data_IF_074336916453
#
_entry.id   IF_074336916453
#
_cell.length_a   1.000
_cell.length_b   1.000
_cell.length_c   1.000
_cell.angle_alpha   90.00
_cell.angle_beta   90.00
_cell.angle_gamma   90.00
#
_symmetry.space_group_name_H-M   'P 1'
#
loop_
_entity.id
_entity.type
_entity.pdbx_description
1 polymer ?
#
# COMPACT_ATOMS: atom_id res chain seq x y z
N UNK A 1 -51.45 -73.31 -32.45
CA UNK A 1 -50.28 -71.84 -33.04
C UNK A 1 -50.16 -70.70 -31.69
N UNK A 2 -49.38 -70.51 -31.06
CA UNK A 2 -49.16 -69.69 -29.81
C UNK A 2 -48.52 -68.52 -30.22
N UNK A 3 -48.79 -67.09 -30.22
CA UNK A 3 -47.59 -66.47 -30.59
C UNK A 3 -47.52 -65.84 -29.42
N UNK A 4 -46.02 -65.93 -29.52
CA UNK A 4 -45.69 -65.33 -27.70
C UNK A 4 -44.62 -63.75 -28.17
N UNK A 5 -45.79 -62.71 -27.51
CA UNK A 5 -45.22 -61.32 -27.92
C UNK A 5 -43.83 -61.02 -26.85
N UNK A 6 -42.92 -60.65 -27.39
CA UNK A 6 -41.65 -60.31 -26.57
C UNK A 6 -41.97 -58.64 -26.29
N UNK A 7 -41.65 -58.53 -25.14
CA UNK A 7 -41.99 -57.06 -24.78
C UNK A 7 -40.44 -56.92 -24.58
N UNK A 8 -40.04 -55.26 -25.05
CA UNK A 8 -38.72 -54.48 -24.96
C UNK A 8 -38.83 -53.95 -24.25
N UNK A 9 -38.46 -53.70 -23.39
CA UNK A 9 -38.06 -52.77 -21.89
C UNK A 9 -37.07 -51.59 -22.35
N UNK A 10 -36.93 -50.69 -22.95
CA UNK A 10 -36.13 -49.68 -23.40
C UNK A 10 -35.49 -48.69 -21.93
N UNK A 11 -34.83 -49.10 -21.42
CA UNK A 11 -34.28 -48.38 -20.06
C UNK A 11 -33.79 -47.27 -20.67
N UNK A 12 -34.45 -46.06 -20.57
CA UNK A 12 -34.30 -44.75 -20.68
C UNK A 12 -32.91 -44.50 -19.13
N UNK A 13 -31.78 -45.00 -19.52
CA UNK A 13 -30.69 -44.18 -18.63
C UNK A 13 -31.05 -42.46 -18.65
N UNK A 14 -31.47 -41.66 -17.65
CA UNK A 14 -31.51 -40.48 -17.52
C UNK A 14 -29.78 -40.17 -17.33
N UNK A 15 -29.16 -39.99 -18.52
CA UNK A 15 -28.06 -39.00 -17.95
C UNK A 15 -28.26 -37.68 -17.53
N UNK A 16 -28.14 -37.32 -16.14
CA UNK A 16 -27.96 -35.71 -15.53
C UNK A 16 -26.96 -35.33 -16.14
N UNK A 17 -26.87 -34.80 -16.64
CA UNK A 17 -25.52 -33.39 -17.25
C UNK A 17 -25.65 -32.95 -15.85
N UNK A 18 -24.97 -33.53 -14.86
CA UNK A 18 -24.15 -32.63 -13.82
C UNK A 18 -23.32 -30.92 -14.45
N UNK A 19 -24.17 -30.26 -14.75
CA UNK A 19 -23.62 -28.79 -14.88
C UNK A 19 -22.10 -28.83 -13.82
N UNK A 20 -21.44 -28.59 -14.02
CA UNK A 20 -20.12 -28.23 -13.76
C UNK A 20 -20.73 -26.79 -13.38
N UNK A 21 -20.97 -25.89 -12.16
CA UNK A 21 -21.19 -24.85 -11.63
C UNK A 21 -20.43 -24.53 -12.35
N UNK A 22 -19.99 -23.16 -12.90
CA UNK A 22 -18.83 -22.27 -13.03
C UNK A 22 -18.29 -22.05 -12.17
N UNK A 23 -17.40 -22.15 -11.45
CA UNK A 23 -16.91 -21.51 -10.07
C UNK A 23 -16.92 -19.63 -10.48
N UNK A 24 -17.02 -19.13 -9.63
CA UNK A 24 -16.54 -17.37 -9.51
C UNK A 24 -15.11 -17.22 -10.18
N UNK A 25 -15.00 -16.81 -11.02
CA UNK A 25 -13.87 -15.63 -11.52
C UNK A 25 -13.96 -14.40 -11.44
N UNK A 26 -13.00 -14.20 -10.27
CA UNK A 26 -13.09 -12.51 -9.73
C UNK A 26 -11.73 -12.05 -10.78
N UNK A 27 -11.95 -11.14 -11.63
CA UNK A 27 -10.99 -10.06 -11.70
C UNK A 27 -10.97 -9.08 -11.34
N UNK A 28 -9.73 -8.34 -11.04
CA UNK A 28 -9.53 -6.67 -10.91
C UNK A 28 -8.49 -6.33 -12.29
N UNK A 29 -9.00 -5.68 -13.00
CA UNK A 29 -8.03 -5.15 -14.11
C UNK A 29 -7.94 -3.57 -14.03
N UNK A 30 -6.62 -3.56 -15.06
CA UNK A 30 -6.31 -1.87 -15.52
C UNK A 30 -6.51 -1.94 -16.87
N UNK A 31 -5.68 -1.14 -17.55
CA UNK A 31 -5.15 -1.18 -18.94
C UNK A 31 -4.13 -2.23 -19.50
N UNK A 32 -3.63 -2.41 -18.51
CA UNK A 32 -2.36 -2.94 -18.83
C UNK A 32 -1.43 -4.53 -17.64
N UNK A 33 -2.65 -4.50 -16.72
CA UNK A 33 -2.73 -5.26 -15.34
C UNK A 33 -3.68 -6.38 -15.30
N UNK A 34 -3.66 -7.72 -15.27
CA UNK A 34 -4.65 -8.23 -14.58
C UNK A 34 -4.23 -9.36 -12.76
N UNK A 35 -5.03 -8.88 -12.13
CA UNK A 35 -5.54 -9.76 -10.85
C UNK A 35 -6.39 -10.30 -11.05
N UNK A 36 -6.34 -12.19 -10.94
CA UNK A 36 -7.47 -12.71 -11.19
C UNK A 36 -7.46 -13.72 -9.72
N UNK A 37 -8.58 -14.17 -9.54
CA UNK A 37 -9.32 -14.78 -8.12
C UNK A 37 -10.22 -15.59 -8.93
N UNK A 38 -9.91 -16.94 -8.06
CA UNK A 38 -10.74 -18.14 -8.40
C UNK A 38 -11.46 -18.66 -7.38
N UNK A 39 -12.68 -19.28 -6.94
CA UNK A 39 -13.34 -20.25 -5.67
C UNK A 39 -12.72 -21.07 -6.08
N UNK A 40 -12.12 -22.15 -5.27
CA UNK A 40 -11.71 -23.80 -5.69
C UNK A 40 -13.06 -24.45 -5.50
N UNK A 41 -13.48 -25.41 -4.88
CA UNK A 41 -14.16 -26.65 -4.66
C UNK A 41 -14.56 -27.13 -3.05
N UNK A 42 -12.93 -26.40 -2.24
CA UNK A 42 -13.28 -26.11 -1.01
C UNK A 42 -13.79 -24.87 -0.63
N UNK A 43 -14.27 -24.62 -1.10
CA UNK A 43 -15.05 -22.79 -1.08
C UNK A 43 -14.19 -21.47 -0.73
N UNK A 44 -12.75 -21.80 -0.68
CA UNK A 44 -11.80 -21.03 -1.00
C UNK A 44 -11.27 -20.44 -1.79
N UNK A 45 -10.77 -18.57 -1.38
CA UNK A 45 -10.31 -18.21 -2.56
C UNK A 45 -9.16 -18.21 -3.22
N UNK A 46 -9.03 -18.39 -4.52
CA UNK A 46 -7.42 -18.63 -4.51
C UNK A 46 -6.72 -17.85 -5.67
N UNK A 47 -5.45 -16.91 -5.65
CA UNK A 47 -4.86 -15.74 -6.98
C UNK A 47 -4.66 -17.18 -7.62
N UNK A 48 -4.91 -16.80 -8.97
CA UNK A 48 -4.65 -17.58 -10.32
C UNK A 48 -3.26 -16.70 -10.69
N UNK A 49 -3.59 -15.54 -10.93
CA UNK A 49 -2.94 -14.83 -11.76
C UNK A 49 -2.50 -13.48 -11.07
N UNK A 50 -1.20 -12.94 -11.32
CA UNK A 50 -0.82 -11.44 -11.72
C UNK A 50 -0.10 -10.99 -12.37
N UNK A 51 -0.23 -10.15 -13.04
CA UNK A 51 0.59 -9.89 -14.48
C UNK A 51 0.10 -8.80 -15.35
N UNK A 52 0.84 -9.17 -16.54
CA UNK A 52 0.43 -8.04 -17.64
C UNK A 52 -1.29 -8.55 -18.12
N UNK A 53 -1.77 -7.78 -18.54
CA UNK A 53 -3.63 -8.24 -18.86
C UNK A 53 -3.62 -9.15 -20.04
N UNK A 54 -4.52 -10.20 -19.12
CA UNK A 54 -4.40 -11.18 -20.62
C UNK A 54 -5.37 -10.72 -21.51
N UNK A 55 -4.86 -11.38 -22.81
CA UNK A 55 -5.61 -10.81 -24.08
C UNK A 55 -7.15 -11.50 -24.20
N UNK A 56 -6.87 -12.75 -23.53
CA UNK A 56 -8.18 -13.43 -23.83
C UNK A 56 -8.76 -14.29 -22.40
N UNK A 57 -10.26 -14.39 -22.25
CA UNK A 57 -10.37 -14.92 -21.03
C UNK A 57 -10.33 -16.68 -20.90
N UNK A 58 -10.15 -17.17 -21.98
CA UNK A 58 -9.98 -18.63 -22.63
C UNK A 58 -8.43 -19.40 -22.13
N UNK A 59 -7.49 -17.92 -21.80
CA UNK A 59 -5.90 -18.05 -21.08
C UNK A 59 -6.25 -18.37 -20.08
N UNK A 60 -7.20 -17.94 -19.20
CA UNK A 60 -7.46 -18.15 -17.45
C UNK A 60 -7.44 -19.86 -17.41
N UNK A 61 -8.19 -20.70 -18.34
CA UNK A 61 -8.42 -22.42 -18.07
C UNK A 61 -6.86 -22.72 -17.60
N UNK A 62 -5.83 -22.21 -18.59
CA UNK A 62 -4.20 -23.11 -18.62
C UNK A 62 -3.69 -22.38 -17.34
N UNK A 63 -4.15 -21.18 -16.47
CA UNK A 63 -3.78 -21.27 -14.91
C UNK A 63 -3.71 -21.88 -14.79
N UNK A 64 -2.10 -22.10 -13.54
CA UNK A 64 -2.69 -23.09 -12.46
C UNK A 64 -3.54 -22.70 -11.05
N UNK A 65 -3.86 -23.59 -10.73
CA UNK A 65 -4.43 -23.61 -9.21
C UNK A 65 -4.58 -21.77 -8.48
N UNK A 66 -3.36 -21.85 -8.58
CA UNK A 66 -3.04 -20.91 -7.98
C UNK A 66 -2.80 -20.92 -5.76
N UNK A 67 -2.54 -20.04 -5.50
CA UNK A 67 -2.37 -19.74 -3.68
C UNK A 67 -3.47 -19.30 -2.96
N UNK A 68 -3.87 -19.79 -2.39
CA UNK A 68 -4.69 -19.13 -1.19
C UNK A 68 -4.72 -17.63 -1.12
N UNK A 69 -5.17 -16.47 -1.60
CA UNK A 69 -5.73 -15.26 -1.74
C UNK A 69 -5.53 -14.59 -0.57
N UNK A 70 -5.94 -15.03 0.56
CA UNK A 70 -5.66 -14.06 2.05
C UNK A 70 -5.94 -15.49 3.14
N UNK A 71 -4.21 -16.28 3.28
CA UNK A 71 -3.83 -17.01 4.34
C UNK A 71 -4.20 -16.60 6.23
N UNK A 72 -4.83 -17.72 6.26
CA UNK A 72 -5.70 -17.19 7.76
C UNK A 72 -4.84 -18.61 8.29
N UNK A 73 -4.43 -17.77 9.88
CA UNK A 73 -3.44 -18.77 11.09
C UNK A 73 -4.27 -19.64 11.52
N UNK A 74 -4.10 -21.27 11.74
CA UNK A 74 -4.25 -21.88 12.19
C UNK A 74 -4.67 -22.91 11.35
N UNK A 75 -4.42 -23.03 10.12
CA UNK A 75 -5.24 -23.61 9.19
C UNK A 75 -3.56 -24.71 8.77
N UNK A 76 -3.70 -25.74 7.45
CA UNK A 76 -2.71 -26.59 7.38
C UNK A 76 -1.39 -26.10 6.64
N UNK A 77 -1.46 -24.41 6.69
CA UNK A 77 -0.22 -24.11 5.76
C UNK A 77 0.60 -23.32 6.91
N UNK A 78 1.49 -23.58 6.71
CA UNK A 78 3.06 -23.63 7.86
C UNK A 78 3.54 -21.79 7.17
N UNK A 79 3.13 -21.23 6.19
CA UNK A 79 3.70 -19.93 5.85
C UNK A 79 3.07 -18.90 6.46
N UNK A 80 3.90 -17.30 6.30
CA UNK A 80 3.55 -16.55 6.88
C UNK A 80 1.55 -15.82 6.80
N UNK A 81 0.94 -16.15 7.79
CA UNK A 81 -0.13 -15.46 7.66
C UNK A 81 -1.02 -14.13 7.26
N UNK A 82 -1.61 -13.49 6.74
CA UNK A 82 -2.08 -12.34 6.32
C UNK A 82 -2.89 -12.45 7.61
N UNK A 83 -3.82 -12.71 8.12
CA UNK A 83 -4.80 -12.85 9.32
C UNK A 83 -4.69 -13.62 10.28
N UNK A 84 -4.59 -13.12 11.61
CA UNK A 84 -4.59 -13.94 12.67
C UNK A 84 -5.62 -13.20 13.82
N UNK A 85 -6.63 -13.98 14.54
CA UNK A 85 -7.50 -13.62 15.29
C UNK A 85 -7.83 -14.55 16.46
N UNK A 86 -7.36 -14.23 17.87
CA UNK A 86 -8.01 -15.15 19.07
C UNK A 86 -9.58 -14.96 19.15
N UNK A 87 -9.90 -15.79 19.12
CA UNK A 87 -11.50 -15.80 19.26
C UNK A 87 -11.49 -15.78 20.91
N UNK A 88 -13.02 -15.59 21.38
CA UNK A 88 -13.24 -15.05 22.81
C UNK A 88 -13.29 -16.95 23.55
N UNK A 89 -13.20 -17.99 23.17
CA UNK A 89 -12.88 -18.55 23.43
C UNK A 89 -10.98 -19.82 23.23
N UNK A 90 -10.77 -18.50 23.54
CA UNK A 90 -8.71 -18.39 23.33
C UNK A 90 -8.58 -19.14 21.50
N UNK A 91 -9.46 -19.53 20.90
CA UNK A 91 -8.72 -20.63 19.90
C UNK A 91 -8.43 -19.46 19.22
N UNK A 92 -7.19 -19.50 17.50
CA UNK A 92 -7.06 -18.65 16.92
C UNK A 92 -6.89 -19.31 15.40
N UNK A 93 -7.76 -20.37 15.28
CA UNK A 93 -7.90 -21.52 14.18
C UNK A 93 -9.24 -20.83 13.36
N UNK A 94 -8.77 -20.17 12.09
CA UNK A 94 -9.87 -19.33 10.93
C UNK A 94 -9.69 -19.74 10.03
N UNK A 95 -10.76 -20.19 9.12
CA UNK A 95 -11.15 -20.87 7.83
C UNK A 95 -11.95 -19.83 7.01
N UNK A 96 -11.33 -18.94 6.35
CA UNK A 96 -12.17 -18.27 5.37
C UNK A 96 -12.84 -18.80 4.20
N UNK A 97 -14.08 -19.00 3.64
CA UNK A 97 -14.64 -19.59 2.17
C UNK A 97 -15.37 -17.82 2.09
N UNK A 98 -15.09 -17.93 0.68
CA UNK A 98 -15.63 -16.77 -0.23
C UNK A 98 -17.92 -17.38 0.21
N UNK A 99 -17.77 -15.93 -0.28
CA UNK A 99 -19.47 -16.10 -0.17
C UNK A 99 -19.83 -14.90 -0.87
N UNK A 100 -19.61 -14.16 -1.55
CA UNK A 100 -19.66 -13.28 -2.89
C UNK A 100 -18.71 -11.86 -3.22
N UNK A 101 -18.68 -11.59 -4.10
CA UNK A 101 -18.30 -10.21 -4.77
C UNK A 101 -18.83 -9.07 -5.47
N UNK A 102 -19.09 -7.87 -5.12
CA UNK A 102 -19.44 -6.78 -6.20
C UNK A 102 -18.35 -6.59 -7.25
N UNK A 103 -18.49 -5.80 -7.94
CA UNK A 103 -17.88 -4.82 -8.87
C UNK A 103 -18.17 -3.64 -9.12
N UNK A 104 -18.16 -2.66 -9.20
CA UNK A 104 -18.73 -1.19 -9.52
C UNK A 104 -17.79 -0.39 -10.12
N UNK A 105 -17.98 -0.19 -11.44
CA UNK A 105 -17.22 0.97 -12.31
C UNK A 105 -18.04 2.27 -11.20
N UNK A 106 -16.97 3.53 -10.59
CA UNK A 106 -17.29 4.07 -9.68
C UNK A 106 -17.13 5.54 -11.23
N UNK A 107 -16.76 5.71 -12.41
CA UNK A 107 -16.37 6.72 -13.10
C UNK A 107 -15.14 6.61 -12.95
N UNK A 108 -14.60 8.05 -14.71
CA UNK A 108 -13.36 8.00 -14.60
C UNK A 108 -12.30 6.73 -14.78
N UNK A 109 -12.89 6.29 -15.19
CA UNK A 109 -11.72 4.54 -15.37
C UNK A 109 -11.52 4.25 -13.74
N UNK A 110 -12.26 4.15 -12.86
CA UNK A 110 -11.70 3.67 -11.58
C UNK A 110 -12.74 2.63 -11.40
N UNK A 111 -12.85 1.43 -11.21
CA UNK A 111 -13.61 0.34 -10.81
C UNK A 111 -13.15 -0.27 -9.36
N UNK A 112 -14.43 -0.63 -8.68
CA UNK A 112 -13.93 -1.18 -7.24
C UNK A 112 -14.65 -2.82 -7.23
N UNK A 113 -13.51 -3.60 -6.74
CA UNK A 113 -13.92 -5.03 -6.26
C UNK A 113 -14.00 -4.97 -5.17
N UNK A 114 -15.24 -5.77 -4.42
CA UNK A 114 -15.37 -5.72 -3.02
C UNK A 114 -15.49 -7.86 -2.93
N UNK A 115 -14.74 -8.25 -2.44
CA UNK A 115 -14.67 -9.73 -1.91
C UNK A 115 -14.84 -10.10 -0.95
N UNK A 116 -16.05 -10.63 -0.37
CA UNK A 116 -16.07 -11.32 0.82
C UNK A 116 -16.04 -12.49 1.43
N UNK A 117 -15.17 -12.91 2.19
CA UNK A 117 -15.28 -14.14 2.66
C UNK A 117 -15.32 -14.15 4.22
N UNK A 118 -16.50 -15.35 4.80
CA UNK A 118 -16.63 -15.79 6.09
C UNK A 118 -16.50 -17.02 6.84
N UNK A 119 -15.79 -17.21 8.02
CA UNK A 119 -15.35 -18.27 8.52
C UNK A 119 -16.76 -19.18 8.63
N UNK A 120 -16.88 -20.46 8.98
CA UNK A 120 -17.96 -21.17 9.01
C UNK A 120 -18.60 -21.63 10.52
N UNK A 121 -17.41 -21.49 11.45
CA UNK A 121 -17.69 -21.53 12.84
C UNK A 121 -17.45 -20.74 13.87
N UNK A 122 -16.84 -19.52 13.12
CA UNK A 122 -16.61 -18.10 13.99
C UNK A 122 -17.36 -17.02 13.37
N UNK A 123 -18.42 -16.32 13.73
CA UNK A 123 -18.59 -15.15 13.28
C UNK A 123 -18.19 -14.07 12.51
N UNK A 124 -16.91 -14.40 11.88
CA UNK A 124 -16.01 -13.77 11.73
C UNK A 124 -16.44 -13.26 10.15
N UNK A 125 -15.73 -11.66 9.41
CA UNK A 125 -16.24 -11.55 7.91
C UNK A 125 -14.89 -10.86 7.69
N UNK A 126 -14.18 -11.15 6.30
CA UNK A 126 -13.37 -10.17 6.10
C UNK A 126 -13.92 -10.10 4.59
N UNK A 127 -13.50 -8.64 4.60
CA UNK A 127 -13.68 -7.68 3.16
C UNK A 127 -12.55 -7.58 2.79
N UNK A 128 -11.89 -8.12 1.55
CA UNK A 128 -11.01 -7.64 0.66
C UNK A 128 -11.52 -6.60 -0.47
N UNK A 129 -10.84 -5.34 -0.60
CA UNK A 129 -11.56 -4.32 -1.50
C UNK A 129 -9.97 -4.22 -2.66
N UNK A 130 -10.23 -4.33 -3.65
CA UNK A 130 -9.50 -3.45 -4.94
C UNK A 130 -10.19 -2.49 -5.34
N UNK A 131 -9.56 -1.57 -5.69
CA UNK A 131 -9.96 -0.21 -6.22
C UNK A 131 -8.69 -0.05 -7.36
N UNK A 132 -8.84 -0.58 -8.76
CA UNK A 132 -8.11 -0.37 -9.76
C UNK A 132 -8.24 1.14 -10.73
N UNK A 133 -7.33 1.57 -10.75
CA UNK A 133 -7.40 2.70 -11.80
C UNK A 133 -6.73 2.82 -12.97
N UNK A 134 -7.67 2.51 -13.94
CA UNK A 134 -7.08 1.80 -15.20
C UNK A 134 -6.32 2.41 -15.74
N UNK A 135 -6.14 3.66 -16.20
CA UNK A 135 -4.97 4.78 -17.16
C UNK A 135 -3.77 4.14 -16.19
N UNK A 136 -3.66 4.81 -15.25
CA UNK A 136 -2.52 4.75 -14.32
C UNK A 136 -2.23 3.73 -14.00
N UNK A 137 -2.49 2.67 -14.35
CA UNK A 137 -1.84 1.11 -14.03
C UNK A 137 -1.80 0.88 -12.46
N UNK A 138 -2.87 1.43 -11.29
CA UNK A 138 -2.85 1.37 -10.23
C UNK A 138 -3.85 0.21 -9.61
N UNK A 139 -3.14 -0.62 -8.43
CA UNK A 139 -4.79 -1.33 -7.58
C UNK A 139 -4.18 -0.90 -6.13
N UNK A 140 -5.12 -0.10 -6.11
CA UNK A 140 -5.43 0.30 -4.49
C UNK A 140 -5.95 -1.23 -3.43
N UNK A 141 -5.25 -1.60 -2.10
CA UNK A 141 -6.01 -2.76 -1.59
C UNK A 141 -6.03 -2.17 0.04
N UNK A 142 -7.11 -2.96 0.42
CA UNK A 142 -7.06 -2.88 2.22
C UNK A 142 -8.35 -4.31 1.99
N UNK A 143 -7.89 -4.24 3.58
CA UNK A 143 -8.93 -5.13 4.18
C UNK A 143 -9.94 -4.35 5.18
N UNK A 144 -10.88 -5.14 5.01
CA UNK A 144 -12.10 -4.48 6.41
C UNK A 144 -12.26 -6.05 7.37
N UNK A 145 -12.16 -5.73 8.61
CA UNK A 145 -12.20 -7.28 9.00
C UNK A 145 -13.53 -6.68 10.41
N UNK A 146 -14.36 -7.70 10.21
CA UNK A 146 -15.39 -7.54 11.50
C UNK A 146 -16.10 -8.93 12.39
N UNK A 147 -16.35 -8.86 13.37
CA UNK A 147 -17.15 -10.44 13.62
C UNK A 147 -18.46 -10.19 14.67
N UNK A 148 -19.00 -10.78 15.27
CA UNK A 148 -20.35 -11.31 15.75
C UNK A 148 -20.29 -11.88 17.34
N UNK A 149 -19.03 -11.94 17.13
CA UNK A 149 -19.02 -12.94 18.39
C UNK A 149 -19.40 -11.79 19.89
N UNK A 150 -19.43 -12.28 21.24
CA UNK A 150 -20.07 -11.68 22.37
C UNK A 150 -19.49 -10.70 22.88
N UNK A 151 -17.76 -10.94 22.96
CA UNK A 151 -16.81 -10.06 23.48
C UNK A 151 -15.62 -9.23 22.30
N UNK A 152 -15.10 -9.09 22.83
CA UNK A 152 -14.36 -8.23 21.53
C UNK A 152 -12.73 -9.42 21.09
N UNK A 153 -12.97 -9.26 20.41
CA UNK A 153 -11.70 -10.64 19.65
C UNK A 153 -10.37 -9.87 19.59
N UNK A 154 -9.27 -10.22 19.64
CA UNK A 154 -7.59 -10.16 19.46
C UNK A 154 -7.33 -10.12 17.83
N UNK A 155 -7.18 -8.85 17.42
CA UNK A 155 -6.26 -9.36 15.62
C UNK A 155 -4.91 -8.74 16.23
N UNK A 156 -3.82 -10.13 16.19
CA UNK A 156 -2.42 -9.96 16.25
C UNK A 156 -1.73 -9.40 14.39
N UNK A 157 -2.62 -10.32 13.34
CA UNK A 157 -1.69 -9.29 12.29
C UNK A 157 -3.29 -9.61 11.65
N UNK A 158 -2.87 -8.59 10.37
CA UNK A 158 -3.99 -7.92 9.58
C UNK A 158 -3.88 -7.51 8.32
N UNK A 159 -3.12 -8.15 7.23
CA UNK A 159 -2.62 -7.13 6.76
C UNK A 159 -3.44 -6.46 5.54
N UNK A 160 -2.89 -5.57 5.09
CA UNK A 160 -3.88 -4.83 3.86
C UNK A 160 -4.06 -5.42 2.68
N UNK A 161 -2.93 -6.40 2.30
CA UNK A 161 -2.62 -6.96 1.20
C UNK A 161 -1.92 -8.05 1.45
N UNK A 162 -2.42 -9.14 0.37
CA UNK A 162 -1.20 -10.34 0.17
C UNK A 162 -1.51 -10.66 -1.50
N UNK A 163 -0.37 -11.06 -1.57
CA UNK A 163 0.06 -10.79 -3.00
C UNK A 163 0.64 -11.97 -3.58
N UNK A 164 0.64 -12.73 -4.70
CA UNK A 164 1.14 -14.28 -4.81
C UNK A 164 2.44 -13.89 -6.22
N UNK A 165 3.46 -14.09 -6.77
CA UNK A 165 3.86 -14.04 -7.46
C UNK A 165 4.74 -16.02 -7.86
N UNK A 166 5.26 -15.64 -9.42
CA UNK A 166 5.80 -17.00 -9.83
C UNK A 166 6.60 -17.00 -10.72
N UNK A 167 7.95 -16.48 -10.42
CA UNK A 167 8.74 -16.62 -11.84
C UNK A 167 10.11 -17.11 -11.14
N UNK A 168 11.41 -17.15 -12.21
CA UNK A 168 12.18 -18.47 -11.76
C UNK A 168 13.34 -17.36 -10.46
N UNK A 169 13.52 -16.14 -10.76
CA UNK A 169 13.94 -15.29 -9.46
C UNK A 169 12.90 -14.22 -9.52
N UNK A 170 13.22 -13.70 -8.52
CA UNK A 170 12.83 -12.15 -7.83
C UNK A 170 14.13 -11.39 -7.23
N UNK A 171 14.11 -10.20 -7.67
CA UNK A 171 15.12 -9.62 -7.31
C UNK A 171 14.43 -8.09 -6.77
N UNK A 172 14.84 -7.90 -5.39
CA UNK A 172 13.85 -6.48 -4.48
C UNK A 172 14.47 -5.96 -4.17
N UNK A 173 14.55 -4.51 -4.46
CA UNK A 173 15.12 -2.96 -4.47
C UNK A 173 14.39 -2.24 -2.91
N UNK A 174 15.41 -2.32 -1.99
CA UNK A 174 14.97 -1.47 -1.09
C UNK A 174 15.48 -0.07 -1.12
N UNK A 175 14.79 0.86 -0.53
CA UNK A 175 15.53 2.25 -0.06
C UNK A 175 15.69 2.66 1.14
N UNK A 176 17.10 2.36 1.64
CA UNK A 176 17.63 2.72 2.88
C UNK A 176 18.22 4.43 3.49
N UNK A 177 18.17 4.42 4.55
CA UNK A 177 18.68 6.06 5.04
C UNK A 177 18.67 6.09 6.35
N UNK A 178 19.96 7.52 6.16
CA UNK A 178 19.78 8.36 7.87
C UNK A 178 19.77 9.67 7.01
N UNK A 179 19.38 11.00 7.84
CA UNK A 179 19.78 12.03 7.90
C UNK A 179 21.03 12.24 6.65
N UNK A 180 20.58 13.24 5.89
CA UNK A 180 21.57 13.46 5.21
C UNK A 180 22.12 12.13 3.27
N UNK A 181 21.48 10.89 4.09
CA UNK A 181 22.02 9.96 3.32
C UNK A 181 20.96 9.07 2.99
N UNK A 182 20.04 10.06 2.69
CA UNK A 182 18.02 9.16 2.60
C UNK A 182 18.21 8.56 1.03
N UNK A 183 17.62 7.37 0.66
CA UNK A 183 16.77 6.64 -0.17
C UNK A 183 18.20 5.53 -1.14
N UNK A 184 19.14 5.52 -0.71
CA UNK A 184 20.32 4.34 -0.81
C UNK A 184 19.56 3.05 -1.30
N UNK A 185 19.74 2.80 -2.64
CA UNK A 185 19.32 1.85 -3.15
C UNK A 185 20.16 0.43 -3.06
N UNK A 186 19.25 -0.37 -2.45
CA UNK A 186 20.17 -2.16 -2.72
C UNK A 186 19.13 -2.74 -3.27
N UNK A 187 19.26 -3.68 -4.20
CA UNK A 187 18.86 -4.68 -4.89
C UNK A 187 19.47 -6.06 -4.64
N UNK A 188 18.73 -6.73 -4.63
CA UNK A 188 19.44 -8.23 -4.02
C UNK A 188 18.18 -9.37 -4.55
N UNK A 189 19.20 -10.50 -4.69
CA UNK A 189 18.01 -11.47 -5.25
C UNK A 189 17.31 -12.32 -3.78
N UNK A 190 16.25 -12.62 -3.83
CA UNK A 190 15.76 -13.17 -2.59
C UNK A 190 16.00 -15.03 -3.17
N UNK A 191 15.74 -15.62 -1.47
CA UNK A 191 16.35 -16.68 -1.39
C UNK A 191 15.16 -17.37 -1.24
N UNK A 192 14.95 -19.03 -0.76
CA UNK A 192 14.17 -19.47 0.12
C UNK A 192 14.34 -19.16 1.05
N UNK A 193 13.30 -18.52 1.78
CA UNK A 193 12.83 -18.07 3.24
C UNK A 193 11.91 -16.68 3.39
N UNK A 194 12.27 -15.66 4.22
CA UNK A 194 11.77 -14.71 4.37
C UNK A 194 12.43 -13.51 4.30
N UNK A 195 12.61 -12.18 3.84
CA UNK A 195 13.22 -11.43 3.69
C UNK A 195 11.98 -10.25 4.52
N UNK A 196 12.36 -9.27 4.81
CA UNK A 196 11.53 -8.28 6.09
C UNK A 196 11.63 -6.82 5.37
N UNK A 197 11.06 -6.28 5.30
CA UNK A 197 11.13 -4.19 5.38
C UNK A 197 10.12 -4.22 6.05
N UNK A 198 10.60 -3.51 7.49
CA UNK A 198 9.93 -3.11 8.36
C UNK A 198 10.81 -1.35 9.01
N UNK A 199 9.73 -1.19 9.72
CA UNK A 199 9.96 -0.13 10.84
C UNK A 199 9.20 0.03 12.28
N UNK A 200 10.28 0.59 13.11
CA UNK A 200 9.14 0.45 15.03
C UNK A 200 9.29 2.37 15.36
N UNK A 201 9.72 2.54 14.36
CA UNK A 201 9.90 3.99 14.68
C UNK A 201 8.46 4.72 15.35
N UNK A 202 7.50 4.66 15.04
CA UNK A 202 6.31 5.79 15.13
C UNK A 202 6.06 6.51 14.21
N UNK A 203 5.75 7.51 14.45
CA UNK A 203 5.89 8.47 13.74
C UNK A 203 6.98 9.32 12.88
N UNK A 204 8.18 8.36 12.70
CA UNK A 204 9.34 8.86 12.12
C UNK A 204 9.12 7.73 11.52
N UNK A 205 8.14 6.65 10.90
CA UNK A 205 8.54 5.48 10.27
C UNK A 205 9.59 5.06 9.19
N UNK A 206 9.65 5.92 8.58
CA UNK A 206 10.14 6.31 6.82
C UNK A 206 11.52 7.21 7.20
N UNK A 207 12.12 6.90 8.33
CA UNK A 207 13.27 7.72 8.96
C UNK A 207 14.80 6.92 7.88
N UNK A 208 14.88 5.49 8.37
CA UNK A 208 15.49 4.44 7.90
C UNK A 208 15.32 3.48 6.84
N UNK A 209 14.03 3.75 6.62
CA UNK A 209 13.75 2.50 5.69
C UNK A 209 12.26 3.45 4.58
N UNK A 210 12.43 3.34 3.52
CA UNK A 210 11.34 3.89 3.16
C UNK A 210 10.16 2.74 2.49
N UNK A 211 8.82 3.34 2.96
CA UNK A 211 7.54 2.98 3.15
C UNK A 211 7.45 1.98 1.70
N UNK A 212 8.23 1.85 1.11
CA UNK A 212 8.37 1.30 -0.68
C UNK A 212 8.95 0.35 -1.16
N UNK A 213 8.68 -0.53 -1.63
CA UNK A 213 9.84 -1.62 -2.44
C UNK A 213 9.41 -1.56 -4.12
N UNK A 214 10.50 -2.34 -4.89
CA UNK A 214 10.28 -2.48 -6.11
C UNK A 214 10.92 -4.54 -6.37
N UNK A 215 10.06 -4.84 -6.71
CA UNK A 215 10.53 -6.31 -7.26
C UNK A 215 10.75 -6.54 -8.61
N UNK A 216 11.97 -6.74 -9.18
CA UNK A 216 11.72 -7.10 -10.67
C UNK A 216 12.04 -9.16 -10.82
N UNK A 217 11.46 -9.40 -11.71
CA UNK A 217 11.28 -10.94 -11.95
C UNK A 217 12.39 -11.39 -13.05
N UNK A 218 12.77 -12.16 -12.69
CA UNK A 218 13.57 -13.26 -13.71
C UNK A 218 15.08 -12.66 -13.59
N UNK A 219 14.95 -11.43 -13.85
CA UNK A 219 16.36 -10.54 -13.65
C UNK A 219 16.53 -9.07 -13.10
N UNK A 220 17.72 -8.47 -12.41
CA UNK A 220 17.56 -7.59 -12.35
C UNK A 220 17.03 -6.30 -12.52
N UNK A 221 16.36 -5.74 -11.98
CA UNK A 221 15.93 -4.38 -12.28
C UNK A 221 16.36 -3.40 -13.15
N UNK A 222 15.87 -2.89 -14.71
CA UNK A 222 16.13 -1.90 -15.79
C UNK A 222 14.80 -0.74 -15.77
N UNK A 223 15.72 -0.16 -16.24
CA UNK A 223 14.89 1.30 -16.46
C UNK A 223 13.27 1.00 -17.24
N UNK A 224 13.97 0.54 -18.60
CA UNK A 224 12.82 0.46 -19.92
C UNK A 224 12.69 -1.56 -20.11
N UNK A 225 12.92 -1.62 -19.43
CA UNK A 225 13.06 -3.79 -20.00
C UNK A 225 12.03 -4.30 -18.46
N UNK A 226 11.85 -5.71 -19.06
CA UNK A 226 12.04 -6.45 -17.83
C UNK A 226 10.39 -6.34 -16.81
N UNK A 227 9.92 -7.06 -16.10
CA UNK A 227 8.64 -7.42 -15.11
C UNK A 227 8.93 -6.52 -13.64
N UNK A 228 8.21 -5.83 -13.19
CA UNK A 228 8.54 -5.14 -12.09
C UNK A 228 7.50 -4.98 -11.18
N UNK A 229 6.86 -5.51 -10.39
CA UNK A 229 6.12 -4.68 -9.51
C UNK A 229 6.63 -3.89 -8.11
N UNK A 230 5.84 -2.79 -8.01
CA UNK A 230 6.01 -1.54 -7.42
C UNK A 230 5.22 -1.45 -6.68
N UNK A 231 5.50 -1.47 -5.05
CA UNK A 231 4.07 -1.26 -3.80
C UNK A 231 4.52 -0.54 -2.92
N UNK A 232 3.63 0.32 -2.41
CA UNK A 232 4.25 1.09 -1.31
C UNK A 232 2.35 1.09 -0.47
N UNK A 233 2.53 1.37 0.69
CA UNK A 233 1.79 1.47 1.85
C UNK A 233 0.74 3.03 2.05
N UNK A 234 0.04 3.50 2.42
CA UNK A 234 -0.68 4.29 2.83
C UNK A 234 -0.82 4.40 4.44
N UNK A 235 0.31 5.07 5.36
CA UNK A 235 0.33 4.40 6.49
C UNK A 235 1.51 5.44 6.92
N UNK A 236 0.93 5.75 8.01
CA UNK A 236 2.32 7.52 8.43
C UNK A 236 3.10 6.51 9.83
N UNK A 237 2.71 5.17 9.93
CA UNK A 237 3.28 4.65 11.85
C UNK A 237 3.87 3.44 11.10
N UNK A 238 4.03 2.20 12.04
CA UNK A 238 5.09 1.14 11.79
C UNK A 238 4.34 0.24 10.34
N UNK A 239 5.24 0.14 9.54
CA UNK A 239 4.52 -0.49 8.66
C UNK A 239 5.39 -1.92 8.55
N UNK A 240 5.08 -3.33 7.50
CA UNK A 240 6.15 -3.97 7.35
C UNK A 240 5.77 -4.69 6.25
N UNK A 241 6.71 -4.74 5.22
CA UNK A 241 6.56 -6.09 4.16
C UNK A 241 6.90 -7.07 3.92
N UNK A 242 6.44 -8.08 3.93
CA UNK A 242 7.30 -9.57 4.36
C UNK A 242 7.17 -10.11 2.75
N UNK A 243 8.57 -10.70 2.19
CA UNK A 243 8.42 -11.28 1.10
C UNK A 243 8.98 -12.72 1.80
N UNK A 244 8.22 -13.53 1.24
CA UNK A 244 8.39 -14.90 1.65
C UNK A 244 8.61 -15.91 0.31
N UNK A 245 9.70 -16.59 -0.05
CA UNK A 245 9.59 -17.87 -0.79
C UNK A 245 9.58 -19.22 -0.46
N UNK A 246 9.04 -19.49 -0.88
CA UNK A 246 8.81 -20.95 -0.12
C UNK A 246 9.83 -22.03 -1.34
N UNK A 247 9.55 -23.30 -0.94
CA UNK A 247 10.32 -24.59 -1.76
C UNK A 247 10.07 -25.11 -3.08
N UNK A 248 9.30 -24.45 -3.57
CA UNK A 248 8.94 -24.34 -4.72
C UNK A 248 8.93 -23.05 -5.67
N UNK A 249 9.36 -22.28 -5.36
CA UNK A 249 9.99 -20.63 -5.14
C UNK A 249 8.85 -20.34 -5.67
N UNK A 250 7.75 -20.39 -5.36
CA UNK A 250 6.87 -19.54 -5.25
C UNK A 250 6.79 -18.07 -4.11
N UNK A 251 6.44 -16.76 -4.68
CA UNK A 251 6.93 -15.27 -3.79
C UNK A 251 5.40 -14.90 -2.89
N UNK A 252 5.01 -15.16 -1.77
CA UNK A 252 4.27 -14.14 -1.07
C UNK A 252 4.89 -12.90 -0.85
N UNK A 253 3.86 -11.70 -1.15
CA UNK A 253 3.83 -10.56 -0.40
C UNK A 253 2.92 -10.01 0.36
N UNK A 254 3.26 -9.75 1.69
CA UNK A 254 2.15 -9.72 2.92
C UNK A 254 2.68 -7.87 2.93
N UNK A 255 1.57 -6.90 3.05
CA UNK A 255 1.43 -5.93 3.20
C UNK A 255 0.44 -5.33 3.95
N UNK A 256 1.23 -4.35 5.49
CA UNK A 256 0.42 -3.64 6.38
C UNK A 256 0.73 -3.18 7.21
N UNK A 257 0.55 -2.55 8.41
CA UNK A 257 0.61 -2.53 9.63
C UNK A 257 2.22 -3.69 10.39
N UNK A 258 2.64 -2.92 10.90
CA UNK A 258 3.92 -3.98 11.18
C UNK A 258 3.34 -4.65 12.61
N UNK A 259 2.80 -5.96 12.88
CA UNK A 259 2.24 -6.73 14.21
C UNK A 259 2.80 -6.65 14.94
N UNK A 260 4.60 -5.98 15.08
CA UNK A 260 5.41 -5.75 16.09
C UNK A 260 4.48 -5.29 17.18
N UNK A 261 4.58 -6.00 18.53
CA UNK A 261 3.77 -5.02 19.60
C UNK A 261 2.53 -4.35 19.10
N UNK A 262 1.90 -4.72 18.73
CA UNK A 262 0.24 -4.33 17.70
C UNK A 262 -0.49 -4.80 17.82
N UNK A 263 -1.35 -5.38 18.86
CA UNK A 263 -2.63 -5.93 19.34
C UNK A 263 -3.63 -5.15 19.10
N UNK A 264 -4.95 -5.54 17.93
CA UNK A 264 -6.54 -4.74 18.42
C UNK A 264 -6.93 -5.30 18.87
N UNK A 265 -7.58 -4.87 19.86
CA UNK A 265 -8.77 -5.26 20.60
C UNK A 265 -9.77 -4.52 19.36
N UNK A 266 -10.49 -5.48 18.62
CA UNK A 266 -11.78 -5.12 17.72
C UNK A 266 -13.38 -5.58 18.67
N UNK A 267 -13.89 -4.40 18.84
CA UNK A 267 -15.38 -4.79 19.58
C UNK A 267 -16.42 -5.69 18.69
N UNK A 268 -17.26 -5.86 19.08
CA UNK A 268 -18.40 -6.72 18.37
C UNK A 268 -18.74 -6.27 17.72
N UNK A 269 -19.02 -6.27 16.23
CA UNK A 269 -19.76 -5.50 15.97
C UNK A 269 -19.69 -4.02 14.82
N UNK A 270 -17.90 -3.93 15.50
CA UNK A 270 -17.47 -3.20 14.74
C UNK A 270 -16.31 -3.40 13.97
N UNK A 271 -15.52 -2.36 12.74
CA UNK A 271 -15.28 -2.67 11.48
C UNK A 271 -13.80 -2.40 11.69
N UNK A 272 -13.01 -3.07 11.75
CA UNK A 272 -11.79 -2.71 11.51
C UNK A 272 -10.99 -2.72 10.67
N UNK A 273 -10.20 -1.40 9.53
CA UNK A 273 -9.91 -0.92 8.18
C UNK A 273 -8.55 -1.14 8.19
N UNK A 274 -7.68 -1.92 7.75
CA UNK A 274 -6.34 -1.74 7.51
C UNK A 274 -6.31 -0.23 6.34
N UNK A 275 -4.53 0.42 6.46
CA UNK A 275 -4.82 0.83 5.80
C UNK A 275 -4.58 0.33 4.39
N UNK A 276 -4.33 1.34 3.21
CA UNK A 276 -4.35 1.49 1.84
C UNK A 276 -2.88 1.04 1.70
N UNK A 277 -2.60 -0.72 0.56
CA UNK A 277 -1.96 -0.43 -0.19
C UNK A 277 -1.68 -0.49 -1.38
N UNK A 278 -1.07 0.20 -2.14
CA UNK A 278 -0.97 0.56 -3.86
C UNK A 278 0.14 -0.24 -4.51
N UNK A 279 -0.47 -1.00 -5.42
CA UNK A 279 0.89 -1.43 -6.49
C UNK A 279 0.69 -1.20 -7.77
N UNK A 280 1.46 -1.73 -8.50
CA UNK A 280 1.68 -1.26 -10.25
C UNK A 280 2.35 -2.67 -10.39
N UNK A 281 2.19 -3.15 -11.78
CA UNK A 281 2.89 -3.89 -12.22
C UNK A 281 3.11 -3.51 -13.63
N UNK A 282 4.63 -3.91 -13.98
CA UNK A 282 4.82 -3.17 -15.32
C UNK A 282 5.79 -4.28 -16.05
N UNK A 283 5.92 -4.39 -17.12
CA UNK A 283 6.54 -5.26 -18.26
C UNK A 283 7.58 -4.62 -18.99
N UNK A 284 7.66 -3.05 -18.83
CA UNK A 284 8.64 -1.83 -19.30
C UNK A 284 9.48 -1.79 -18.11
N UNK A 285 9.53 -2.51 -17.53
CA UNK A 285 10.90 -2.11 -16.21
C UNK A 285 9.88 -1.09 -14.95
N UNK A 286 11.31 -0.27 -14.45
CA UNK A 286 11.08 0.58 -13.34
C UNK A 286 10.29 1.68 -13.95
N UNK A 287 10.77 2.24 -14.81
CA UNK A 287 10.98 3.84 -15.29
C UNK A 287 9.01 4.04 -15.80
N UNK A 288 8.82 3.15 -16.32
CA UNK A 288 6.90 2.29 -16.24
C UNK A 288 6.36 2.96 -14.68
N UNK A 289 6.47 1.67 -14.04
CA UNK A 289 6.23 1.64 -12.92
C UNK A 289 6.22 2.90 -11.83
N UNK A 290 7.14 3.42 -11.99
CA UNK A 290 7.49 4.86 -11.18
C UNK A 290 6.44 6.18 -12.10
N UNK A 291 6.21 6.14 -13.04
CA UNK A 291 5.20 6.99 -14.39
C UNK A 291 3.89 6.68 -13.69
N UNK A 292 3.47 5.52 -13.63
CA UNK A 292 2.37 5.07 -12.97
C UNK A 292 2.04 5.68 -11.81
N UNK A 293 3.10 5.58 -10.71
CA UNK A 293 2.73 6.65 -9.76
C UNK A 293 2.80 7.77 -9.32
N UNK A 294 3.66 8.18 -10.29
CA UNK A 294 3.69 9.51 -10.27
C UNK A 294 2.17 10.38 -11.24
N UNK A 295 1.58 9.52 -12.38
CA UNK A 295 0.22 9.78 -12.75
C UNK A 295 -0.47 9.71 -11.65
N UNK A 296 -1.20 8.65 -10.80
CA UNK A 296 -1.83 8.10 -10.09
C UNK A 296 -2.05 9.13 -9.02
N UNK A 297 -0.27 10.00 -8.51
CA UNK A 297 -0.48 10.98 -7.41
C UNK A 297 -0.57 12.32 -7.65
N UNK A 298 -0.85 12.55 -8.93
CA UNK A 298 -0.95 13.91 -9.38
C UNK A 298 -2.31 13.74 -9.50
N UNK A 299 -3.36 12.90 -10.07
CA UNK A 299 -4.56 12.55 -10.48
C UNK A 299 -5.61 12.40 -9.72
N UNK A 300 -4.69 11.75 -8.63
CA UNK A 300 -5.62 11.27 -7.44
C UNK A 300 -5.40 10.99 -5.82
N UNK A 301 -4.31 11.47 -5.83
CA UNK A 301 -3.86 11.66 -4.40
C UNK A 301 -3.28 13.28 -4.11
N UNK A 302 -2.51 14.01 -4.96
CA UNK A 302 -2.04 15.17 -4.51
C UNK A 302 -3.54 16.13 -4.65
N UNK A 303 -3.56 17.27 -3.59
CA UNK A 303 -4.35 18.83 -3.70
C UNK A 303 -3.86 19.25 -5.59
N UNK A 304 -4.45 19.55 -6.09
CA UNK A 304 -3.71 20.42 -7.48
C UNK A 304 -2.63 20.13 -7.88
N UNK A 305 -2.85 18.42 -7.87
CA UNK A 305 -1.69 17.82 -8.47
C UNK A 305 -0.81 18.13 -9.85
N UNK A 306 -2.00 18.87 -10.74
CA UNK A 306 -1.37 18.93 -12.07
C UNK A 306 -0.95 20.76 -12.29
N UNK A 307 -1.09 21.87 -10.97
CA UNK A 307 -0.75 22.49 -10.83
C UNK A 307 1.14 23.08 -10.91
N UNK A 308 1.52 23.62 -11.98
CA UNK A 308 2.56 24.07 -11.68
C UNK A 308 3.42 24.43 -10.13
N UNK A 309 4.20 23.48 -10.54
CA UNK A 309 4.78 23.67 -8.77
C UNK A 309 6.10 24.71 -8.54
N UNK A 310 6.17 25.29 -7.78
CA UNK A 310 6.65 26.71 -7.64
C UNK A 310 8.32 25.99 -7.09
N UNK A 311 8.83 27.38 -7.52
CA UNK A 311 10.33 27.49 -6.96
C UNK A 311 10.54 27.92 -5.71
N UNK A 312 11.40 27.38 -5.20
CA UNK A 312 11.57 27.87 -3.48
C UNK A 312 13.40 28.16 -3.10
N UNK A 313 13.32 28.97 -2.50
CA UNK A 313 14.71 29.78 -1.72
C UNK A 313 14.22 29.56 -0.24
N UNK A 314 14.88 28.50 0.15
CA UNK A 314 14.83 28.03 1.48
C UNK A 314 16.11 29.05 2.46
N UNK A 315 16.27 29.30 3.13
CA UNK A 315 17.02 30.49 3.80
C UNK A 315 18.19 29.49 4.65
N UNK A 316 18.22 28.18 5.17
CA UNK A 316 18.98 27.69 5.38
C UNK A 316 20.18 27.27 5.77
N UNK A 317 20.66 26.85 4.32
CA UNK A 317 22.37 27.04 3.75
C UNK A 317 22.65 28.38 3.56
N UNK A 318 22.37 29.37 3.90
CA UNK A 318 22.87 31.05 3.86
C UNK A 318 22.83 31.25 4.94
N UNK A 319 22.09 30.74 6.01
CA UNK A 319 22.10 31.63 6.87
C UNK A 319 22.27 30.99 8.17
N UNK A 320 21.54 29.55 8.51
CA UNK A 320 21.88 28.49 9.11
C UNK A 320 21.00 29.63 10.31
N UNK A 321 20.67 29.29 12.02
CA UNK A 321 21.00 30.02 12.97
C UNK A 321 20.74 31.73 13.01
N UNK A 322 21.72 31.98 12.28
CA UNK A 322 22.18 33.63 12.36
C UNK A 322 21.47 34.42 11.53
N UNK A 323 20.76 34.70 11.49
CA UNK A 323 19.64 35.52 11.08
C UNK A 323 19.01 36.71 11.73
N UNK A 324 18.16 37.62 11.26
CA UNK A 324 17.38 38.71 11.84
C UNK A 324 16.09 38.91 10.83
N UNK A 325 15.32 40.01 11.11
CA UNK A 325 14.35 40.55 10.29
C UNK A 325 14.90 40.92 9.05
N UNK A 326 15.79 41.58 9.22
CA UNK A 326 16.24 42.70 8.38
C UNK A 326 16.75 41.35 7.13
N UNK A 327 18.13 40.59 7.33
CA UNK A 327 18.87 39.66 6.82
C UNK A 327 17.93 38.93 6.10
N UNK A 328 16.73 38.22 6.86
CA UNK A 328 15.82 37.57 5.83
C UNK A 328 14.71 38.54 5.01
N UNK A 329 14.47 39.67 5.25
CA UNK A 329 13.79 40.16 4.23
C UNK A 329 14.73 41.01 2.87
N UNK A 330 16.31 41.02 3.14
CA UNK A 330 17.00 41.41 2.09
C UNK A 330 16.96 39.81 0.97
N UNK A 331 17.15 38.84 1.80
CA UNK A 331 17.22 37.40 0.88
C UNK A 331 15.61 37.52 0.04
N UNK A 332 14.58 37.78 0.74
CA UNK A 332 13.73 37.61 0.22
C UNK A 332 14.12 38.81 -1.24
N UNK A 333 14.58 40.10 -1.55
CA UNK A 333 15.07 40.77 -2.24
C UNK A 333 15.43 40.08 -3.20
N UNK A 334 16.72 39.07 -2.84
CA UNK A 334 17.54 38.71 -4.05
C UNK A 334 16.86 37.40 -4.65
N UNK A 335 16.24 36.87 -3.92
CA UNK A 335 14.55 35.55 -4.14
C UNK A 335 14.20 36.35 -5.50
N UNK A 336 13.39 37.22 -5.36
CA UNK A 336 12.40 38.34 -5.99
C UNK A 336 13.16 38.45 -7.75
N UNK A 337 14.31 39.34 -7.56
CA UNK A 337 15.46 39.13 -8.50
C UNK A 337 15.57 38.23 -9.96
N UNK A 338 15.66 37.01 -8.74
CA UNK A 338 16.05 35.65 -9.44
C UNK A 338 14.84 34.63 -9.88
N UNK A 339 13.57 35.68 -9.99
CA UNK A 339 12.74 35.01 -10.51
C UNK A 339 11.38 33.60 -9.30
N UNK A 340 12.11 33.95 -8.07
CA UNK A 340 11.70 32.49 -7.38
C UNK A 340 10.27 32.87 -6.85
N UNK A 341 9.43 32.15 -6.80
CA UNK A 341 8.21 31.90 -6.40
C UNK A 341 7.95 32.08 -4.80
N UNK A 342 8.53 31.22 -4.15
CA UNK A 342 8.31 31.16 -2.67
C UNK A 342 9.59 31.61 -2.03
N UNK A 343 9.51 32.51 -1.04
CA UNK A 343 10.67 32.11 0.44
C UNK A 343 10.16 30.81 1.33
N UNK A 344 11.37 30.22 1.76
CA UNK A 344 10.42 29.49 3.12
C UNK A 344 12.10 30.20 4.23
N UNK A 345 11.29 30.12 5.18
CA UNK A 345 12.27 30.24 6.97
C UNK A 345 12.09 28.81 6.97
N UNK A 346 13.39 28.37 7.57
CA UNK A 346 13.47 27.33 7.96
C UNK A 346 13.73 27.62 9.71
N UNK A 347 14.21 26.72 10.29
CA UNK A 347 14.48 26.41 11.36
C UNK A 347 15.37 27.65 12.17
N UNK A 348 14.79 27.91 13.41
CA UNK A 348 15.89 28.82 14.32
C UNK A 348 14.82 30.18 14.80
N UNK A 349 13.27 30.01 14.01
CA UNK A 349 12.61 31.33 14.11
C UNK A 349 11.72 31.66 15.56
N UNK A 350 11.93 30.34 16.18
CA UNK A 350 10.87 30.27 17.51
C UNK A 350 12.01 30.50 18.85
N UNK A 351 10.72 29.90 20.02
CA UNK A 351 11.24 30.08 21.33
C UNK A 351 11.73 31.16 21.69
N UNK A 352 11.07 31.80 22.72
CA UNK A 352 11.50 33.29 23.49
C UNK A 352 12.09 32.40 25.06
N UNK A 353 11.96 31.74 25.66
CA UNK A 353 12.41 31.39 26.75
C UNK A 353 13.58 30.63 26.47
N UNK A 354 13.81 30.25 25.41
CA UNK A 354 15.11 29.01 25.35
C UNK A 354 15.49 29.23 23.67
N UNK A 355 15.86 30.75 23.37
CA UNK A 355 15.65 31.24 21.72
C UNK A 355 16.58 29.73 21.05
N UNK A 356 15.89 29.36 20.16
CA UNK A 356 16.41 27.95 18.90
C UNK A 356 17.92 28.72 18.11
N UNK A 357 18.96 29.02 19.06
CA UNK A 357 20.34 29.64 18.15
C UNK A 357 20.73 28.11 18.12
N UNK A 358 20.56 27.22 18.23
CA UNK A 358 21.36 25.13 17.82
C UNK A 358 20.40 24.27 17.89
N UNK A 359 20.65 23.50 17.73
CA UNK A 359 19.81 22.22 17.52
C UNK A 359 20.00 21.86 18.72
N UNK A 360 20.04 22.43 20.14
CA UNK A 360 20.21 21.67 21.29
C UNK A 360 19.12 22.57 21.99
N UNK A 361 18.18 23.29 21.98
CA UNK A 361 17.00 23.90 22.86
C UNK A 361 16.48 24.63 21.82
N UNK A 362 14.94 25.10 22.52
CA UNK A 362 14.06 25.35 22.07
C UNK A 362 12.90 24.94 21.01
N UNK A 363 13.44 23.21 20.85
CA UNK A 363 12.20 22.45 19.68
C UNK A 363 11.40 22.03 20.66
N UNK A 364 9.78 22.23 19.49
CA UNK A 364 8.23 22.13 20.53
C UNK A 364 7.77 23.53 21.05
N UNK A 365 8.47 24.61 21.10
CA UNK A 365 8.11 25.87 21.54
C UNK A 365 7.92 26.61 20.46
N UNK A 366 6.89 27.02 19.43
CA UNK A 366 6.50 27.10 18.32
C UNK A 366 5.85 28.37 18.40
N UNK A 367 6.49 29.22 19.58
CA UNK A 367 6.09 30.38 19.35
C UNK A 367 7.88 31.55 18.90
N UNK A 368 6.76 32.48 17.84
CA UNK A 368 7.81 33.23 17.13
C UNK A 368 9.20 33.99 17.97
N UNK A 369 10.29 34.28 17.91
CA UNK A 369 11.87 34.50 19.05
C UNK A 369 11.48 36.02 18.77
N UNK A 370 11.05 36.94 19.17
CA UNK A 370 11.12 38.51 19.47
C UNK A 370 12.50 38.96 19.19
N UNK A 371 13.68 38.41 19.89
CA UNK A 371 14.79 38.80 19.70
C UNK A 371 15.42 38.65 18.21
N UNK A 372 14.84 37.90 17.26
CA UNK A 372 15.77 37.78 15.85
C UNK A 372 14.27 38.51 14.81
N UNK A 373 12.95 38.41 15.52
CA UNK A 373 11.77 38.66 14.77
C UNK A 373 10.98 40.19 15.82
N UNK A 374 11.45 40.66 16.01
CA UNK A 374 10.87 41.81 16.83
C UNK A 374 9.27 42.41 16.27
N UNK A 375 8.77 42.17 14.90
CA UNK A 375 7.89 42.56 14.46
C UNK A 375 6.97 41.06 13.95
N UNK A 376 7.56 40.05 14.01
CA UNK A 376 6.50 38.86 14.29
C UNK A 376 6.90 38.49 12.74
N UNK A 377 6.28 37.04 13.01
CA UNK A 377 6.11 36.24 11.30
C UNK A 377 5.53 37.11 10.34
N UNK A 378 4.34 37.57 10.75
CA UNK A 378 3.67 38.58 10.29
C UNK A 378 4.03 39.43 9.54
N UNK A 379 4.93 40.15 9.64
CA UNK A 379 5.90 41.20 9.35
C UNK A 379 6.59 40.38 7.74
N UNK A 380 7.09 39.53 7.84
CA UNK A 380 8.22 38.88 6.81
C UNK A 380 6.72 38.05 5.71
N UNK A 381 5.76 37.60 6.20
CA UNK A 381 4.63 37.65 5.03
C UNK A 381 4.60 38.72 4.54
N UNK A 382 3.98 40.15 4.73
CA UNK A 382 3.75 40.66 4.61
C UNK A 382 4.61 41.91 3.44
N UNK A 383 5.79 41.22 3.71
CA UNK A 383 7.46 41.78 2.90
C UNK A 383 7.22 41.00 2.09
N UNK A 384 7.02 39.51 1.89
CA UNK A 384 6.76 38.65 0.70
C UNK A 384 5.69 39.30 -0.18
N UNK A 385 4.91 39.20 0.46
CA UNK A 385 3.36 40.00 -0.60
C UNK A 385 3.43 41.08 -1.20
N UNK A 386 4.44 42.19 -0.76
CA UNK A 386 4.56 42.95 -1.66
C UNK A 386 5.55 43.16 -2.64
N UNK A 387 6.20 41.99 -2.49
CA UNK A 387 7.68 41.54 -3.66
C UNK A 387 6.73 40.37 -3.87
N UNK A 388 5.53 40.40 -4.28
CA UNK A 388 5.38 38.73 -4.94
C UNK A 388 5.51 37.79 -5.01
N UNK A 389 5.97 37.10 -4.35
CA UNK A 389 6.66 35.95 -3.81
C UNK A 389 5.63 35.15 -2.71
N UNK A 390 5.52 33.97 -2.29
CA UNK A 390 4.90 33.32 -1.21
C UNK A 390 5.96 33.02 -0.26
N UNK A 391 5.30 32.55 0.90
CA UNK A 391 5.83 33.49 2.42
C UNK A 391 5.57 31.74 2.83
N UNK A 392 6.74 30.77 3.36
CA UNK A 392 6.65 29.44 4.06
C UNK A 392 7.41 29.37 5.07
N UNK A 393 6.79 28.32 5.73
CA UNK A 393 7.35 28.46 7.02
C UNK A 393 7.82 26.57 7.75
N UNK A 394 8.94 26.59 7.52
CA UNK A 394 9.17 25.37 8.92
C UNK A 394 8.99 25.05 9.98
N UNK A 395 8.25 23.66 10.10
CA UNK A 395 7.92 23.17 11.74
C UNK A 395 8.77 21.62 11.43
N UNK A 396 8.56 21.36 12.42
CA UNK A 396 9.06 19.80 12.95
C UNK A 396 7.63 19.29 14.14
N UNK A 397 6.84 19.15 14.16
CA UNK A 397 5.82 19.02 14.45
C UNK A 397 5.77 17.32 15.13
N UNK A 398 6.49 16.64 15.22
CA UNK A 398 7.05 15.56 15.96
C UNK A 398 7.86 14.65 16.42
N UNK A 399 8.79 16.82 16.94
CA UNK A 399 9.66 16.60 17.97
C UNK A 399 8.37 16.98 19.28
N UNK A 400 8.79 17.37 20.08
CA UNK A 400 8.30 17.96 21.20
C UNK A 400 9.26 17.86 23.02
#
# INVERSE_FOLDING_TARGET
MKLKAFLLFFLLSSFSLLQASDKPLIKIETERTSLIYQVADNGRLYQKYLGKKLNHDSDIQYLPQGTEAYLTHGMEDYFEPAIHIRHNDYNSSLLLKYVDHSSNNTGNGINETVITLKDDKYPVTVKLHYVAYDKENIIRTFTEISHEEKKPVILSKYASSMLHLNSSKYFLTEFSGDWAHEANVTERELAFGKKVIDTKLGARANMFVAPFFQLALDNPSQENAGEVLVGTIGWTGNFRFTFEVDNKNELRIISGINPYDSEYSLPAKEVFRTPDFYFTYSTQGKGEASRNFHDWARNHQVKNGNDTRMTLLNNWESTYFDFDENKLIGLMDEATKLGVDMFLLDDGWFANKYPRSSDHQGLGDWEETAGKLPNGVGRLVEEAQKKGIKFGIWIEPEMV
#
